data_IF_679567320984
#
_entry.id   IF_679567320984
#
_cell.length_a   1.000
_cell.length_b   1.000
_cell.length_c   1.000
_cell.angle_alpha   90.00
_cell.angle_beta   90.00
_cell.angle_gamma   90.00
#
_symmetry.space_group_name_H-M   'P 1'
#
loop_
_entity.id
_entity.type
_entity.pdbx_description
1 polymer ?
#
# COMPACT_ATOMS: atom_id res chain seq x y z
N UNK A 1 -5.32 60.05 50.07
CA UNK A 1 -4.89 58.72 49.81
C UNK A 1 -3.89 58.39 50.88
N UNK A 2 -3.57 57.84 51.95
CA UNK A 2 -2.46 57.97 52.84
C UNK A 2 -1.38 57.09 52.57
N UNK A 3 -0.02 57.50 52.17
CA UNK A 3 1.15 56.93 51.40
C UNK A 3 1.41 56.09 53.23
N UNK A 4 1.63 54.49 53.47
CA UNK A 4 1.75 53.50 53.92
C UNK A 4 3.25 53.30 53.16
N UNK A 5 4.24 53.40 54.11
CA UNK A 5 5.68 53.36 53.63
C UNK A 5 5.56 51.73 53.66
N UNK A 6 5.35 51.12 54.68
CA UNK A 6 5.60 49.67 54.62
C UNK A 6 4.73 48.57 54.10
N UNK A 7 3.84 49.10 53.31
CA UNK A 7 2.91 48.45 52.72
C UNK A 7 2.81 49.06 51.13
N UNK A 8 3.15 49.02 49.90
CA UNK A 8 3.04 50.05 49.12
C UNK A 8 1.68 48.70 47.70
N UNK A 9 1.06 49.09 48.26
CA UNK A 9 -0.48 48.68 47.19
C UNK A 9 -0.62 48.70 45.93
N UNK A 10 -0.06 49.85 45.75
CA UNK A 10 -0.16 50.26 44.28
C UNK A 10 1.51 49.28 43.83
N UNK A 11 2.50 49.54 44.28
CA UNK A 11 3.54 48.91 43.61
C UNK A 11 3.26 47.24 43.67
N UNK A 12 2.73 46.74 44.46
CA UNK A 12 2.25 45.31 44.58
C UNK A 12 1.37 44.98 42.90
N UNK A 13 0.49 45.98 42.68
CA UNK A 13 -0.17 45.98 41.41
C UNK A 13 0.38 46.09 40.56
N UNK A 14 1.08 46.75 40.71
CA UNK A 14 2.18 47.52 39.24
C UNK A 14 2.85 45.92 39.21
N UNK A 15 3.86 45.06 40.37
CA UNK A 15 4.62 44.14 39.82
C UNK A 15 3.21 42.78 39.85
N UNK A 16 2.15 42.87 39.97
CA UNK A 16 1.50 41.58 39.35
C UNK A 16 0.76 41.97 38.15
N UNK A 17 0.67 43.37 37.63
CA UNK A 17 0.24 43.32 36.25
C UNK A 17 1.19 43.17 35.75
N UNK A 18 2.88 43.83 35.62
CA UNK A 18 3.81 43.34 35.02
C UNK A 18 4.07 41.83 34.90
N UNK A 19 3.81 40.45 35.97
CA UNK A 19 4.26 39.17 35.48
C UNK A 19 3.06 39.22 34.87
N UNK A 20 1.68 39.51 34.92
CA UNK A 20 1.13 38.88 34.05
C UNK A 20 0.89 39.28 32.40
N UNK A 21 1.47 40.53 32.13
CA UNK A 21 2.12 40.80 30.90
C UNK A 21 3.41 40.33 30.47
N UNK A 22 4.14 39.53 31.29
CA UNK A 22 5.52 38.93 30.84
C UNK A 22 4.68 37.57 30.29
N UNK A 23 3.69 36.76 31.19
CA UNK A 23 3.76 35.59 30.93
C UNK A 23 2.98 35.63 29.93
N UNK A 24 1.88 36.26 29.37
CA UNK A 24 1.40 36.58 27.94
C UNK A 24 2.17 36.40 26.81
N UNK A 25 3.02 37.82 26.90
CA UNK A 25 4.19 37.53 26.11
C UNK A 25 5.39 36.18 26.20
N UNK A 26 5.45 35.83 27.20
CA UNK A 26 5.66 33.86 26.81
C UNK A 26 4.92 33.53 26.34
N UNK A 27 3.79 33.27 26.43
CA UNK A 27 2.89 32.31 25.71
C UNK A 27 2.87 32.86 24.16
N UNK A 28 2.61 34.01 24.08
CA UNK A 28 2.62 34.75 22.46
C UNK A 28 3.68 34.21 21.52
N UNK A 29 4.90 34.13 22.35
CA UNK A 29 6.04 33.44 21.74
C UNK A 29 6.51 32.46 21.51
N UNK A 30 6.20 31.14 22.37
CA UNK A 30 5.82 30.24 22.31
C UNK A 30 4.75 29.80 21.26
N UNK A 31 3.84 30.10 21.02
CA UNK A 31 2.74 29.82 20.13
C UNK A 31 3.80 30.72 18.40
N UNK A 32 3.86 31.91 18.26
CA UNK A 32 4.66 31.90 17.17
C UNK A 32 6.00 31.25 16.96
N UNK A 33 6.53 30.69 18.01
CA UNK A 33 7.90 30.14 17.64
C UNK A 33 7.39 28.52 17.25
N UNK A 34 6.54 27.92 17.90
CA UNK A 34 5.73 26.61 17.84
C UNK A 34 5.35 26.52 16.46
N UNK A 35 4.89 27.64 15.99
CA UNK A 35 3.33 27.94 14.98
C UNK A 35 2.03 27.61 15.49
N UNK A 36 1.86 27.33 16.67
CA UNK A 36 0.66 25.89 17.04
C UNK A 36 0.33 27.04 18.01
N UNK A 37 -1.57 27.00 18.12
CA UNK A 37 -2.25 27.91 18.98
C UNK A 37 -2.40 27.35 20.41
N UNK A 38 -1.84 25.52 20.46
CA UNK A 38 -2.20 24.59 21.64
C UNK A 38 -1.24 24.03 21.68
N UNK A 39 -0.23 25.00 22.63
CA UNK A 39 1.33 24.08 23.05
C UNK A 39 1.43 22.74 23.84
N UNK A 40 0.57 23.27 24.75
CA UNK A 40 0.09 22.95 26.04
C UNK A 40 -0.94 22.03 26.63
N UNK A 41 -1.61 21.16 27.28
CA UNK A 41 -2.38 20.64 27.51
C UNK A 41 -3.18 21.89 28.42
N UNK A 42 -2.59 22.95 29.26
CA UNK A 42 -2.91 23.78 29.88
C UNK A 42 -3.62 25.31 29.25
N UNK A 43 -3.60 25.05 27.64
CA UNK A 43 -3.96 26.20 26.69
C UNK A 43 -5.71 25.65 26.67
N UNK A 44 -5.74 24.88 26.03
CA UNK A 44 -7.00 23.27 25.54
C UNK A 44 -6.86 21.55 26.20
N UNK A 45 -7.23 21.33 27.10
CA UNK A 45 -6.93 19.56 27.38
C UNK A 45 -7.79 19.05 26.03
N UNK A 46 -8.54 19.90 25.74
CA UNK A 46 -10.12 18.75 24.28
C UNK A 46 -9.52 18.84 23.28
N UNK A 47 -8.97 20.30 23.22
CA UNK A 47 -8.81 20.55 21.49
C UNK A 47 -6.78 19.77 21.11
N UNK A 48 -6.61 19.26 21.96
CA UNK A 48 -5.05 18.59 22.00
C UNK A 48 -5.34 17.07 21.98
N UNK A 49 -6.69 16.77 22.91
CA UNK A 49 -6.58 15.57 22.53
C UNK A 49 -7.61 14.98 21.59
N UNK A 50 -7.99 16.00 21.26
CA UNK A 50 -8.95 15.92 19.69
C UNK A 50 -7.26 15.73 18.16
N UNK A 51 -6.54 16.42 18.60
CA UNK A 51 -5.51 17.09 17.59
C UNK A 51 -4.79 15.53 17.89
N UNK A 52 -4.21 15.07 18.76
CA UNK A 52 -3.26 14.19 18.96
C UNK A 52 -3.99 12.73 18.42
N UNK A 53 -5.54 12.78 18.73
CA UNK A 53 -5.93 11.31 17.97
C UNK A 53 -5.56 11.51 16.83
N UNK A 54 -6.24 13.14 15.69
CA UNK A 54 -6.33 13.06 14.34
C UNK A 54 -4.64 12.81 13.55
N UNK A 55 -3.96 13.59 14.22
CA UNK A 55 -2.54 13.01 14.23
C UNK A 55 -2.06 11.61 14.18
N UNK A 56 -2.43 10.73 15.13
CA UNK A 56 -2.18 9.62 15.15
C UNK A 56 -2.85 8.59 13.95
N UNK A 57 -4.52 9.43 13.83
CA UNK A 57 -5.09 8.48 12.90
C UNK A 57 -4.05 9.19 11.33
N UNK A 58 -3.55 10.12 11.06
CA UNK A 58 -3.57 10.63 9.87
C UNK A 58 -1.83 9.57 9.32
N UNK A 59 -0.65 9.38 10.49
CA UNK A 59 0.24 8.31 10.92
C UNK A 59 -0.29 7.32 10.33
N UNK A 60 -1.20 6.39 10.53
CA UNK A 60 -1.83 5.40 10.24
C UNK A 60 -2.66 4.90 8.96
N UNK A 61 -3.08 6.35 8.65
CA UNK A 61 -3.69 6.57 6.96
C UNK A 61 -2.15 6.29 6.05
N UNK A 62 -1.39 7.01 6.37
CA UNK A 62 0.05 6.92 5.42
C UNK A 62 0.52 5.86 5.41
N UNK A 63 0.70 4.73 6.42
CA UNK A 63 1.16 3.65 6.67
C UNK A 63 0.57 2.63 5.67
N UNK A 64 -1.07 2.84 5.93
CA UNK A 64 -2.18 2.10 5.26
C UNK A 64 -1.52 2.36 3.76
N UNK A 65 -1.45 3.62 3.34
CA UNK A 65 -1.30 4.08 1.91
C UNK A 65 0.39 3.17 1.58
N UNK A 66 1.01 2.93 1.89
CA UNK A 66 2.48 2.73 2.01
C UNK A 66 2.34 1.31 1.58
N UNK A 67 1.12 0.57 2.56
CA UNK A 67 0.89 -0.70 2.82
C UNK A 67 0.21 -1.23 1.17
N UNK A 68 -0.63 -0.71 0.35
CA UNK A 68 -1.78 -0.46 -0.42
C UNK A 68 -0.81 -0.12 -1.67
N UNK A 69 0.84 0.50 -1.28
CA UNK A 69 1.72 0.98 -2.97
C UNK A 69 2.63 -0.44 -2.56
N UNK A 70 2.99 -1.05 -1.55
CA UNK A 70 3.49 -2.35 -1.42
C UNK A 70 3.00 -3.80 -2.22
N UNK A 71 1.18 -3.67 -1.82
CA UNK A 71 0.79 -4.59 -2.11
C UNK A 71 0.72 -4.98 -3.87
N UNK A 72 0.56 -3.29 -4.02
CA UNK A 72 0.24 -2.79 -6.12
C UNK A 72 1.69 -3.36 -6.43
N UNK A 73 2.88 -3.33 -5.69
CA UNK A 73 4.58 -3.87 -6.13
C UNK A 73 4.62 -5.29 -6.49
N UNK A 74 3.83 -6.07 -5.01
CA UNK A 74 3.96 -7.58 -5.06
C UNK A 74 2.60 -7.89 -6.31
N UNK A 75 1.65 -7.24 -6.67
CA UNK A 75 0.91 -7.69 -7.40
C UNK A 75 1.42 -7.41 -8.86
N UNK A 76 2.07 -6.48 -8.94
CA UNK A 76 2.95 -5.99 -10.47
C UNK A 76 4.28 -7.35 -10.96
N UNK A 77 4.54 -7.69 -9.56
CA UNK A 77 5.37 -8.85 -9.75
C UNK A 77 4.89 -10.33 -10.02
N UNK A 78 4.16 -10.56 -9.40
CA UNK A 78 3.04 -11.86 -10.09
C UNK A 78 2.38 -11.88 -11.35
N UNK A 79 2.00 -10.65 -11.59
CA UNK A 79 1.50 -10.20 -13.01
C UNK A 79 2.86 -10.66 -14.08
N UNK A 80 3.84 -10.08 -13.73
CA UNK A 80 4.79 -9.39 -14.56
C UNK A 80 5.06 -11.33 -14.85
N UNK A 81 5.61 -12.01 -13.88
CA UNK A 81 5.61 -13.67 -13.98
C UNK A 81 4.70 -14.31 -14.66
N UNK A 82 3.18 -13.92 -14.31
CA UNK A 82 1.98 -14.90 -15.10
C UNK A 82 2.10 -14.53 -16.34
N UNK A 83 2.60 -13.20 -17.26
CA UNK A 83 2.45 -12.87 -18.51
C UNK A 83 3.90 -13.72 -19.26
N UNK A 84 4.87 -13.96 -18.60
CA UNK A 84 5.90 -14.82 -19.42
C UNK A 84 5.11 -16.55 -19.11
N UNK A 85 4.63 -16.85 -18.12
CA UNK A 85 4.02 -18.36 -18.25
C UNK A 85 3.40 -18.13 -18.92
N UNK A 86 2.14 -17.39 -19.25
CA UNK A 86 1.03 -17.38 -20.73
C UNK A 86 1.82 -17.34 -21.95
N UNK A 87 3.32 -16.50 -22.19
CA UNK A 87 3.53 -16.57 -23.25
C UNK A 87 3.94 -17.96 -23.43
N UNK A 88 4.74 -18.73 -22.70
CA UNK A 88 5.39 -20.09 -22.38
C UNK A 88 3.90 -20.86 -23.23
N UNK A 89 3.08 -21.22 -22.18
CA UNK A 89 1.89 -21.56 -22.50
C UNK A 89 1.48 -21.49 -24.18
N UNK A 90 1.05 -20.21 -24.34
CA UNK A 90 1.03 -19.98 -25.74
C UNK A 90 1.88 -20.80 -26.71
N UNK A 91 3.03 -20.53 -26.26
CA UNK A 91 4.36 -21.29 -27.24
C UNK A 91 4.18 -22.91 -27.52
N UNK A 92 3.80 -23.31 -26.03
CA UNK A 92 3.49 -24.77 -26.38
C UNK A 92 2.69 -25.65 -26.77
N UNK A 93 1.26 -24.28 -26.97
CA UNK A 93 0.27 -24.81 -28.31
C UNK A 93 0.41 -25.00 -29.24
N UNK A 94 1.29 -23.62 -29.61
CA UNK A 94 1.75 -23.88 -31.10
C UNK A 94 2.54 -24.91 -31.41
N UNK A 95 3.75 -25.63 -30.88
CA UNK A 95 4.23 -27.35 -30.56
C UNK A 95 3.78 -27.96 -31.07
N UNK A 96 2.27 -27.72 -29.69
CA UNK A 96 1.50 -29.15 -30.10
C UNK A 96 0.92 -28.65 -31.51
N UNK A 97 0.13 -27.82 -32.04
CA UNK A 97 -0.80 -28.35 -33.45
C UNK A 97 0.37 -28.46 -34.30
N UNK A 98 1.92 -27.97 -34.14
CA UNK A 98 2.72 -28.08 -35.19
C UNK A 98 2.88 -29.69 -35.08
N UNK A 99 3.03 -30.44 -33.98
CA UNK A 99 3.78 -32.12 -34.11
C UNK A 99 2.06 -32.67 -34.21
N UNK A 100 1.14 -32.10 -34.37
CA UNK A 100 -0.35 -32.63 -34.34
C UNK A 100 -0.37 -32.86 -35.97
N UNK A 101 0.46 -32.71 -36.97
CA UNK A 101 0.33 -32.44 -38.31
C UNK A 101 1.11 -33.80 -38.57
N UNK A 102 -0.01 -34.70 -39.47
CA UNK A 102 0.66 -35.97 -39.87
C UNK A 102 1.64 -35.61 -41.09
N UNK A 103 2.20 -34.63 -41.40
CA UNK A 103 3.52 -34.76 -42.70
C UNK A 103 4.83 -34.65 -41.97
N UNK A 104 5.13 -34.28 -40.50
CA UNK A 104 6.29 -34.55 -39.66
C UNK A 104 6.19 -35.85 -39.68
N UNK A 105 7.68 -36.07 -39.48
CA UNK A 105 8.89 -37.47 -39.25
C UNK A 105 8.86 -37.81 -37.79
N UNK A 106 9.13 -38.95 -36.97
CA UNK A 106 9.22 -39.18 -35.26
C UNK A 106 10.71 -37.95 -35.18
N UNK A 107 11.69 -37.63 -36.03
CA UNK A 107 12.88 -37.09 -35.82
C UNK A 107 12.59 -35.60 -35.34
N UNK A 108 11.28 -35.17 -36.28
CA UNK A 108 10.95 -33.93 -35.88
C UNK A 108 10.24 -33.30 -34.84
N UNK A 109 9.27 -34.42 -34.14
CA UNK A 109 8.44 -34.34 -33.15
C UNK A 109 8.83 -34.73 -32.10
N UNK A 110 10.35 -35.51 -32.05
CA UNK A 110 11.43 -35.16 -30.77
C UNK A 110 11.88 -34.21 -30.78
N UNK A 111 11.99 -33.20 -31.37
CA UNK A 111 13.05 -31.97 -31.19
C UNK A 111 11.49 -31.23 -31.39
N UNK A 112 10.75 -31.12 -31.74
CA UNK A 112 8.96 -29.84 -30.47
C UNK A 112 8.91 -30.72 -29.50
N UNK A 113 8.86 -31.36 -29.47
CA UNK A 113 8.53 -32.13 -27.64
C UNK A 113 9.88 -31.78 -26.68
N UNK A 114 11.37 -31.54 -27.43
CA UNK A 114 12.22 -31.41 -26.39
C UNK A 114 12.22 -29.67 -26.36
N UNK A 115 11.75 -28.72 -27.19
CA UNK A 115 11.29 -27.54 -26.74
C UNK A 115 10.37 -27.55 -25.99
N UNK A 116 9.38 -28.71 -26.04
CA UNK A 116 8.12 -28.31 -25.24
C UNK A 116 8.70 -28.96 -23.38
N UNK A 117 9.47 -29.85 -23.65
CA UNK A 117 9.62 -30.14 -22.11
C UNK A 117 10.72 -29.27 -21.51
N UNK A 118 11.35 -28.24 -22.21
CA UNK A 118 11.57 -27.36 -21.47
C UNK A 118 11.08 -25.95 -21.09
N UNK A 119 10.27 -25.80 -22.10
CA UNK A 119 8.87 -24.75 -21.85
C UNK A 119 8.40 -25.51 -19.96
N UNK A 120 7.93 -26.40 -20.42
CA UNK A 120 7.62 -26.99 -18.46
C UNK A 120 8.69 -26.92 -17.60
N UNK A 121 9.39 -27.18 -18.14
CA UNK A 121 10.46 -27.06 -17.22
C UNK A 121 11.02 -25.27 -16.75
N UNK A 122 10.85 -24.39 -17.87
CA UNK A 122 10.86 -22.86 -17.46
C UNK A 122 9.22 -22.13 -16.65
N UNK A 123 8.13 -22.91 -16.83
CA UNK A 123 7.23 -22.44 -16.65
C UNK A 123 7.07 -23.01 -14.74
N UNK A 124 7.93 -24.14 -14.20
CA UNK A 124 7.78 -24.71 -13.29
C UNK A 124 8.86 -24.01 -12.07
N UNK A 125 10.04 -23.42 -12.72
CA UNK A 125 11.28 -22.45 -12.45
C UNK A 125 10.43 -21.20 -12.19
N UNK A 126 9.97 -20.50 -12.95
CA UNK A 126 8.74 -19.62 -13.13
C UNK A 126 8.16 -19.30 -11.66
N UNK A 127 7.49 -20.48 -11.15
CA UNK A 127 6.55 -20.74 -10.52
C UNK A 127 7.02 -20.85 -8.66
N UNK A 128 8.66 -21.28 -9.23
CA UNK A 128 9.19 -21.68 -8.03
C UNK A 128 9.75 -20.51 -7.94
N UNK A 129 10.61 -19.48 -8.39
CA UNK A 129 11.72 -18.46 -8.49
C UNK A 129 10.83 -16.95 -8.12
N UNK A 130 9.72 -17.28 -8.45
CA UNK A 130 8.66 -15.88 -8.24
C UNK A 130 8.46 -14.90 -6.91
N UNK A 131 9.36 -14.90 -6.22
CA UNK A 131 9.03 -14.09 -4.52
C UNK A 131 8.88 -12.47 -4.70
N UNK A 132 8.33 -12.17 -3.79
CA UNK A 132 8.46 -10.79 -3.36
C UNK A 132 8.97 -10.78 -1.56
N UNK A 133 10.08 -10.28 -1.70
CA UNK A 133 10.40 -9.88 -0.15
C UNK A 133 10.65 -11.26 0.87
N UNK A 134 11.11 -12.25 -0.28
CA UNK A 134 11.27 -13.83 0.51
C UNK A 134 9.28 -14.35 0.37
N UNK A 135 8.91 -13.63 0.17
CA UNK A 135 7.03 -14.62 0.13
C UNK A 135 7.25 -15.50 -1.50
N UNK A 136 7.32 -16.67 -1.93
CA UNK A 136 7.01 -17.09 -2.54
C UNK A 136 5.26 -16.86 -3.30
N UNK A 137 5.19 -16.53 -4.51
CA UNK A 137 3.86 -15.68 -4.87
C UNK A 137 3.21 -17.02 -6.02
N UNK A 138 3.25 -17.98 -6.43
CA UNK A 138 2.71 -18.92 -7.23
C UNK A 138 3.05 -19.90 -6.93
N UNK A 139 3.88 -21.10 -5.86
CA UNK A 139 4.07 -21.88 -5.56
C UNK A 139 2.82 -22.44 -4.83
N UNK A 140 1.97 -21.80 -4.66
CA UNK A 140 0.52 -21.99 -3.94
C UNK A 140 0.80 -22.13 -1.79
N UNK A 141 2.12 -21.80 -1.87
CA UNK A 141 2.65 -21.30 -0.43
C UNK A 141 1.42 -20.11 0.37
N UNK A 142 1.75 -19.43 -0.33
CA UNK A 142 0.71 -18.02 -0.38
C UNK A 142 -0.75 -17.61 -0.73
N UNK A 143 -1.61 -18.51 -0.38
CA UNK A 143 -2.80 -18.62 -1.15
C UNK A 143 -3.78 -17.21 -0.77
N UNK A 144 -3.95 -16.28 0.05
CA UNK A 144 -4.52 -15.70 0.76
C UNK A 144 -3.69 -14.11 1.81
N UNK A 145 -3.09 -13.62 0.81
CA UNK A 145 -2.02 -12.09 1.13
C UNK A 145 -3.03 -11.24 1.77
N UNK A 146 -3.55 -10.95 2.84
CA UNK A 146 -3.87 -9.83 3.63
C UNK A 146 -3.59 -8.31 3.40
N UNK A 147 -3.57 -7.36 2.83
CA UNK A 147 -2.76 -5.88 3.02
C UNK A 147 -3.75 -4.92 3.26
N UNK A 148 -3.09 -4.92 4.78
CA UNK A 148 -4.20 -3.59 5.46
C UNK A 148 -3.89 -2.16 4.96
N UNK A 149 -4.98 -1.88 4.33
CA UNK A 149 -5.41 -0.45 3.57
C UNK A 149 -6.27 0.54 4.78
N UNK A 150 -6.78 -0.02 5.87
CA UNK A 150 -7.21 0.96 7.01
C UNK A 150 -6.62 1.18 8.25
N UNK A 151 -7.48 2.17 9.12
CA UNK A 151 -6.71 1.89 10.55
C UNK A 151 -7.07 0.84 11.66
N UNK A 152 -8.44 0.57 11.10
CA UNK A 152 -9.08 -0.26 11.94
C UNK A 152 -8.92 -1.78 11.32
N UNK A 153 -8.84 -2.77 12.81
CA UNK A 153 -8.84 -4.19 12.32
C UNK A 153 -10.01 -4.32 11.44
N UNK A 154 -9.28 -5.32 10.47
CA UNK A 154 -10.26 -6.42 9.37
C UNK A 154 -10.08 -4.98 8.06
N UNK A 155 -10.06 -4.23 8.32
CA UNK A 155 -10.10 -3.35 6.89
C UNK A 155 -8.72 -3.71 5.90
N UNK A 156 -8.95 -4.87 5.27
CA UNK A 156 -8.02 -5.19 4.29
C UNK A 156 -8.57 -5.47 2.74
N UNK A 157 -7.29 -5.70 1.98
CA UNK A 157 -7.78 -6.72 0.57
C UNK A 157 -6.89 -7.42 0.59
N UNK A 158 -7.75 -8.43 0.56
CA UNK A 158 -7.19 -9.50 0.19
C UNK A 158 -6.73 -10.14 -1.09
N UNK A 159 -5.73 -10.66 -1.65
CA UNK A 159 -5.02 -11.03 -3.17
C UNK A 159 -4.69 -12.31 -2.50
N UNK A 160 -5.60 -12.88 -3.59
CA UNK A 160 -5.66 -14.22 -3.66
C UNK A 160 -4.64 -14.73 -5.01
N UNK A 161 -3.40 -15.54 -4.49
CA UNK A 161 -2.43 -16.04 -4.79
C UNK A 161 -3.21 -17.33 -5.29
N UNK A 162 -2.62 -17.90 -6.37
CA UNK A 162 -2.88 -19.60 -6.43
C UNK A 162 -1.62 -20.20 -6.97
N UNK A 163 -1.62 -21.86 -6.86
CA UNK A 163 -0.57 -22.38 -7.63
C UNK A 163 -0.59 -22.50 -8.94
N UNK A 164 0.48 -21.97 -9.75
CA UNK A 164 0.88 -21.95 -10.82
C UNK A 164 1.79 -22.92 -12.00
N UNK A 165 2.62 -23.52 -10.63
CA UNK A 165 3.29 -24.87 -11.16
C UNK A 165 2.66 -25.42 -12.28
N UNK A 166 3.29 -26.64 -13.10
CA UNK A 166 3.29 -27.13 -13.90
C UNK A 166 2.23 -28.69 -13.97
N UNK A 167 2.21 -28.88 -12.01
CA UNK A 167 1.11 -29.98 -11.37
C UNK A 167 0.20 -29.55 -11.33
N UNK A 168 -0.33 -28.06 -10.97
CA UNK A 168 -1.26 -27.27 -10.33
C UNK A 168 -1.77 -27.18 -11.94
N UNK A 169 -1.40 -26.61 -12.91
CA UNK A 169 -2.11 -26.55 -14.17
C UNK A 169 -2.48 -28.09 -14.83
N UNK A 170 -1.97 -28.69 -14.55
CA UNK A 170 -2.19 -30.16 -15.10
C UNK A 170 -1.64 -30.54 -16.33
N UNK A 171 -0.26 -29.85 -16.66
CA UNK A 171 0.25 -30.23 -17.83
C UNK A 171 1.82 -30.83 -17.71
N UNK A 172 2.07 -31.26 -16.56
CA UNK A 172 3.10 -32.19 -16.12
C UNK A 172 4.01 -33.44 -16.85
N UNK A 173 2.49 -33.80 -17.50
CA UNK A 173 2.27 -35.29 -17.85
C UNK A 173 2.55 -34.78 -19.95
N UNK A 174 2.22 -33.89 -20.44
CA UNK A 174 1.85 -33.66 -21.55
C UNK A 174 3.18 -33.98 -22.39
N UNK A 175 3.17 -34.88 -23.48
CA UNK A 175 3.84 -34.71 -24.56
C UNK A 175 3.07 -34.82 -26.05
N UNK A 176 4.31 -34.45 -26.75
CA UNK A 176 4.07 -33.96 -28.16
C UNK A 176 4.72 -34.73 -29.11
N UNK A 177 5.03 -36.06 -28.28
CA UNK A 177 6.07 -36.92 -29.75
C UNK A 177 5.08 -37.85 -30.66
N UNK A 178 4.01 -37.51 -30.36
CA UNK A 178 3.02 -38.41 -31.69
C UNK A 178 2.43 -37.51 -32.08
N UNK A 179 0.64 -37.59 -32.79
CA UNK A 179 -0.24 -36.83 -33.21
C UNK A 179 -1.17 -37.15 -32.24
N UNK A 180 -1.55 -38.04 -31.53
CA UNK A 180 -2.46 -38.66 -30.84
C UNK A 180 -1.98 -37.48 -29.46
N UNK A 181 -1.25 -38.01 -29.16
CA UNK A 181 -0.80 -37.54 -27.65
C UNK A 181 -0.52 -35.37 -28.03
N UNK A 182 -0.46 -35.25 -29.20
CA UNK A 182 0.01 -33.81 -29.82
C UNK A 182 -1.40 -33.38 -29.58
N UNK A 183 -2.55 -33.87 -29.99
CA UNK A 183 -3.82 -33.72 -30.14
C UNK A 183 -4.85 -33.88 -28.54
N UNK A 184 -4.41 -34.58 -27.86
CA UNK A 184 -4.97 -34.70 -26.31
C UNK A 184 -4.26 -33.86 -25.82
N UNK A 185 -2.98 -33.19 -25.83
CA UNK A 185 -2.17 -31.93 -25.12
C UNK A 185 -2.98 -30.67 -25.44
N UNK A 186 -3.72 -29.91 -26.40
CA UNK A 186 -4.37 -29.05 -26.69
C UNK A 186 -5.60 -28.46 -25.86
N UNK A 187 -6.15 -29.47 -25.03
CA UNK A 187 -7.17 -29.23 -24.44
C UNK A 187 -6.91 -28.97 -22.81
N UNK A 188 -6.08 -29.84 -22.22
CA UNK A 188 -5.23 -29.30 -21.19
C UNK A 188 -4.10 -28.02 -21.05
N UNK A 189 -3.81 -27.27 -22.40
CA UNK A 189 -3.30 -26.18 -22.56
C UNK A 189 -4.19 -25.14 -22.80
N UNK A 190 -5.12 -25.44 -23.14
CA UNK A 190 -6.57 -23.97 -23.23
C UNK A 190 -6.83 -23.92 -21.78
N UNK A 191 -7.06 -24.93 -20.84
CA UNK A 191 -7.49 -24.95 -19.74
C UNK A 191 -6.48 -24.11 -18.64
N UNK A 192 -5.23 -24.51 -19.27
CA UNK A 192 -4.04 -24.30 -18.39
C UNK A 192 -4.27 -22.47 -18.51
N UNK A 193 -4.23 -21.78 -19.78
CA UNK A 193 -4.56 -20.45 -20.42
C UNK A 193 -5.38 -19.67 -19.67
N UNK A 194 -6.61 -20.52 -19.80
CA UNK A 194 -7.75 -20.28 -19.04
C UNK A 194 -7.64 -19.71 -17.59
N UNK A 195 -6.80 -20.98 -16.83
CA UNK A 195 -6.44 -20.22 -15.19
C UNK A 195 -5.98 -19.51 -15.02
N UNK A 196 -4.51 -19.07 -15.97
CA UNK A 196 -3.62 -18.06 -15.92
C UNK A 196 -4.44 -17.01 -15.96
N UNK A 197 -5.39 -16.68 -17.16
CA UNK A 197 -5.94 -15.39 -17.44
C UNK A 197 -6.88 -15.17 -16.19
N UNK A 198 -7.41 -15.85 -15.94
CA UNK A 198 -8.67 -15.98 -14.66
C UNK A 198 -7.49 -15.06 -13.71
N UNK A 199 -6.72 -15.48 -12.72
CA UNK A 199 -5.60 -15.20 -11.86
C UNK A 199 -5.45 -13.97 -12.23
N UNK A 200 -4.74 -13.67 -13.40
CA UNK A 200 -4.30 -12.30 -13.92
C UNK A 200 -5.56 -11.52 -13.74
N UNK A 201 -6.68 -11.65 -13.92
CA UNK A 201 -7.72 -10.35 -14.19
C UNK A 201 -8.66 -10.59 -12.26
N UNK A 202 -8.44 -11.48 -11.81
CA UNK A 202 -8.56 -11.21 -10.08
C UNK A 202 -7.17 -10.28 -9.68
N UNK A 203 -5.70 -10.67 -10.04
CA UNK A 203 -4.90 -9.77 -9.51
C UNK A 203 -4.94 -8.35 -9.83
N UNK A 204 -5.48 -7.86 -11.13
CA UNK A 204 -5.61 -6.57 -11.85
C UNK A 204 -7.16 -6.42 -11.26
N UNK A 205 -7.97 -7.00 -10.79
CA UNK A 205 -9.19 -6.29 -9.91
C UNK A 205 -8.62 -5.69 -8.46
N UNK A 206 -7.90 -6.57 -8.18
CA UNK A 206 -6.52 -6.56 -6.76
C UNK A 206 -6.54 -4.86 -6.01
N UNK A 207 -5.41 -4.95 -7.69
CA UNK A 207 -4.72 -3.33 -8.05
C UNK A 207 -5.34 -2.46 -7.91
N UNK A 208 -6.45 -2.30 -8.89
CA UNK A 208 -7.83 -1.38 -9.21
C UNK A 208 -8.43 -0.92 -7.66
N UNK A 209 -8.79 -1.78 -7.13
CA UNK A 209 -9.22 -2.07 -5.34
C UNK A 209 -8.13 -0.97 -4.67
N UNK A 210 -6.85 -1.52 -4.95
CA UNK A 210 -6.03 -0.73 -3.50
C UNK A 210 -5.43 0.45 -4.60
N UNK A 211 -5.73 0.88 -6.02
CA UNK A 211 -5.40 1.92 -6.47
C UNK A 211 -6.56 2.82 -5.71
N UNK A 212 -7.88 2.36 -5.67
CA UNK A 212 -9.04 3.37 -5.37
C UNK A 212 -8.77 3.76 -3.62
N UNK A 213 -8.33 2.58 -2.88
CA UNK A 213 -8.16 2.96 -1.60
C UNK A 213 -7.23 3.73 -1.39
N UNK A 214 -6.37 3.99 -2.31
CA UNK A 214 -4.92 5.21 -1.99
C UNK A 214 -5.83 5.95 -2.38
N UNK A 215 -6.26 6.73 -3.12
CA UNK A 215 -7.22 8.02 -3.38
C UNK A 215 -8.62 8.62 -2.27
N UNK A 216 -8.38 6.97 -1.40
CA UNK A 216 -9.42 7.54 -0.30
C UNK A 216 -9.01 7.72 0.43
N UNK A 217 -7.43 7.01 0.82
CA UNK A 217 -7.43 7.38 1.82
C UNK A 217 -6.22 8.54 1.94
N UNK A 218 -5.73 9.41 0.49
CA UNK A 218 -5.36 10.69 0.74
C UNK A 218 -6.03 11.67 0.68
N UNK A 219 -7.36 11.98 0.69
CA UNK A 219 -8.59 12.61 0.60
C UNK A 219 -8.71 12.82 2.06
N UNK A 220 -8.76 11.36 2.89
CA UNK A 220 -9.01 11.56 4.10
C UNK A 220 -7.74 12.34 5.00
N UNK A 221 -6.37 11.72 4.63
CA UNK A 221 -5.92 12.32 5.02
C UNK A 221 -5.58 13.97 4.91
N UNK A 222 -6.28 14.44 3.62
CA UNK A 222 -6.09 16.33 3.69
C UNK A 222 -7.38 16.50 4.70
N UNK A 223 -8.18 15.67 4.69
CA UNK A 223 -9.58 16.61 5.20
C UNK A 223 -8.99 16.29 6.87
N UNK A 224 -8.15 15.23 7.04
CA UNK A 224 -7.84 15.15 8.98
C UNK A 224 -7.00 16.51 8.60
N UNK A 225 -5.95 16.63 8.08
CA UNK A 225 -4.71 17.99 8.37
C UNK A 225 -5.38 18.84 8.34
N UNK A 226 -6.28 19.05 7.27
CA UNK A 226 -7.26 20.46 7.73
C UNK A 226 -7.96 20.67 8.87
N UNK A 227 -8.55 19.76 9.51
CA UNK A 227 -9.03 20.00 10.55
C UNK A 227 -8.43 20.01 11.56
N UNK A 228 -7.50 19.14 11.44
CA UNK A 228 -5.96 19.44 12.80
C UNK A 228 -5.63 20.45 12.91
N UNK A 229 -4.73 21.33 11.44
CA UNK A 229 -4.86 22.58 11.44
C UNK A 229 -5.41 23.52 11.66
N UNK A 230 -6.93 23.62 11.66
CA UNK A 230 -7.60 24.52 12.06
C UNK A 230 -7.57 24.28 13.67
N UNK A 231 -7.39 23.22 14.17
CA UNK A 231 -7.85 22.84 15.85
C UNK A 231 -6.40 23.49 16.49
N UNK A 232 -5.11 23.66 15.56
CA UNK A 232 -3.96 23.42 16.64
C UNK A 232 -2.75 24.64 16.26
N UNK A 233 -3.22 25.14 15.13
CA UNK A 233 -2.41 26.11 14.71
C UNK A 233 -2.64 27.38 14.47
N UNK A 234 -1.59 27.73 14.50
CA UNK A 234 -1.93 29.43 14.96
C UNK A 234 -2.57 30.54 14.18
N UNK A 235 -3.07 31.21 13.59
CA UNK A 235 -2.98 32.54 12.94
C UNK A 235 -1.82 33.63 13.50
N UNK A 236 -0.87 33.45 12.85
CA UNK A 236 0.20 34.32 13.01
C UNK A 236 -0.11 35.91 12.64
N UNK A 237 -0.83 36.39 12.29
CA UNK A 237 -1.07 37.67 12.14
C UNK A 237 -2.15 38.00 12.94
N UNK A 238 -2.89 37.40 13.77
CA UNK A 238 -3.46 37.48 14.45
C UNK A 238 -2.95 37.72 16.32
N UNK A 239 -2.14 36.69 16.37
CA UNK A 239 -1.12 36.51 17.38
C UNK A 239 0.08 37.53 17.37
N UNK A 240 0.54 37.82 16.45
CA UNK A 240 1.52 38.79 16.08
C UNK A 240 0.69 40.70 16.57
N UNK A 241 -0.33 40.34 16.35
CA UNK A 241 -1.14 41.92 17.05
C UNK A 241 -1.19 41.82 18.00
N UNK A 242 -1.52 40.18 18.81
CA UNK A 242 -1.57 40.50 20.09
C UNK A 242 -0.23 40.31 20.50
N UNK A 243 0.82 40.35 20.37
CA UNK A 243 1.98 39.95 20.99
C UNK A 243 2.29 41.48 21.21
N UNK A 244 2.57 42.56 20.20
CA UNK A 244 2.49 43.50 19.90
C UNK A 244 2.00 44.84 20.86
N UNK A 245 0.64 44.33 20.99
CA UNK A 245 -0.80 44.45 21.90
C UNK A 245 0.39 44.73 23.51
N UNK A 246 0.50 43.40 23.45
CA UNK A 246 1.19 43.12 25.37
C UNK A 246 2.79 43.56 25.01
N UNK A 247 3.47 44.12 24.12
CA UNK A 247 4.69 44.90 24.61
C UNK A 247 4.37 46.06 24.90
N UNK A 248 3.16 46.76 24.23
CA UNK A 248 2.72 48.47 24.44
C UNK A 248 2.27 48.67 25.95
#
# INVERSE_FOLDING_TARGET
>A
MSLRVNTNIFSMTAQKNLANHSDQLQNSFARLSSGLRIVSAADDPAGLGISERMRSEIRSLQMAQRNAQDGISLVQTAEGALSEVNSNLVRMRELAIESANGTLSTSDRTSLNAEFTELIAEIDRIGDTTAFNGTELLDGSATNLQIQTGVDAGQTITINLTDMQVAALGIDTLTVTDVTNSSAALLPLDAAIDAVVAVRGELGASQNRMASAMRSISTSVENLAAAESRIRDVDVAAETATLTRNQI
#
